data_IF_502305719700
#
_entry.id   IF_502305719700
#
_cell.length_a   1.000
_cell.length_b   1.000
_cell.length_c   1.000
_cell.angle_alpha   90.00
_cell.angle_beta   90.00
_cell.angle_gamma   90.00
#
_symmetry.space_group_name_H-M   'P 1'
#
loop_
_entity.id
_entity.type
_entity.pdbx_description
1 polymer ?
#
# COMPACT_ATOMS: atom_id res chain seq x y z
N UNK A 1 -3.19 32.50 -23.55
CA UNK A 1 -2.21 31.01 -24.37
C UNK A 1 -1.80 30.07 -23.26
N UNK A 2 -3.23 28.84 -23.56
CA UNK A 2 -3.37 28.28 -22.85
C UNK A 2 -2.20 27.27 -23.61
N UNK A 3 -1.32 26.86 -22.22
CA UNK A 3 -0.54 26.23 -22.16
C UNK A 3 -0.66 24.94 -21.55
N UNK A 4 -0.75 24.03 -22.57
CA UNK A 4 -1.33 22.70 -21.92
C UNK A 4 0.29 21.46 -21.65
N UNK A 5 0.34 20.94 -20.55
CA UNK A 5 1.20 20.11 -20.56
C UNK A 5 1.13 18.50 -20.28
N UNK A 6 1.95 17.70 -21.29
CA UNK A 6 1.35 16.39 -20.83
C UNK A 6 2.57 15.74 -21.59
N UNK A 7 3.07 14.76 -20.47
CA UNK A 7 3.80 13.84 -20.97
C UNK A 7 3.95 12.31 -19.71
N UNK A 8 4.21 11.33 -19.92
CA UNK A 8 4.26 10.02 -19.13
C UNK A 8 5.93 10.36 -18.31
N UNK A 9 5.38 9.31 -16.83
CA UNK A 9 6.71 8.72 -16.33
C UNK A 9 6.56 7.36 -16.35
N UNK A 10 7.61 6.41 -17.10
CA UNK A 10 7.59 5.43 -17.43
C UNK A 10 8.73 4.90 -16.44
N UNK A 11 8.18 4.29 -15.28
CA UNK A 11 9.30 3.43 -14.43
C UNK A 11 9.18 1.66 -13.92
N UNK A 12 10.11 1.06 -13.54
CA UNK A 12 9.95 0.00 -12.88
C UNK A 12 9.28 0.43 -11.23
N UNK A 13 8.17 -0.15 -11.37
CA UNK A 13 7.54 -0.20 -9.79
C UNK A 13 8.26 -0.45 -8.73
N UNK A 14 8.30 0.29 -8.14
CA UNK A 14 8.94 0.32 -6.54
C UNK A 14 8.07 0.55 -5.27
N UNK A 15 7.72 -0.18 -4.20
CA UNK A 15 7.56 0.58 -3.47
C UNK A 15 8.07 1.86 -2.84
N UNK A 16 7.25 2.37 -2.53
CA UNK A 16 7.42 3.97 -1.68
C UNK A 16 7.70 4.91 -2.46
N UNK A 17 8.80 4.73 -3.77
CA UNK A 17 8.82 5.79 -4.87
C UNK A 17 7.71 6.21 -5.75
N UNK A 18 6.45 6.07 -5.28
CA UNK A 18 5.32 6.08 -6.29
C UNK A 18 4.08 6.13 -5.73
N UNK A 19 4.00 6.22 -4.23
CA UNK A 19 2.80 6.38 -3.50
C UNK A 19 1.75 7.66 -3.73
N UNK A 20 2.91 8.51 -4.03
CA UNK A 20 2.05 9.79 -4.10
C UNK A 20 1.26 10.02 -5.66
N UNK A 21 2.01 9.46 -6.44
CA UNK A 21 1.13 9.46 -8.14
C UNK A 21 0.28 8.50 -8.03
N UNK A 22 0.02 6.99 -7.37
CA UNK A 22 -0.85 5.92 -7.13
C UNK A 22 -1.94 6.74 -6.50
N UNK A 23 -2.00 8.06 -5.47
CA UNK A 23 -2.71 8.23 -4.33
C UNK A 23 -3.69 9.54 -5.57
N UNK A 24 -2.81 9.92 -6.48
CA UNK A 24 -3.01 10.96 -7.70
C UNK A 24 -4.24 9.86 -8.84
N UNK A 25 -3.76 8.92 -9.10
CA UNK A 25 -4.21 8.17 -9.75
C UNK A 25 -5.10 7.56 -9.24
N UNK A 26 -5.94 7.71 -8.10
CA UNK A 26 -6.71 6.47 -7.87
C UNK A 26 -7.56 7.51 -6.84
N UNK A 27 -7.41 9.29 -6.71
CA UNK A 27 -7.92 10.29 -6.75
C UNK A 27 -8.50 10.10 -5.02
N UNK A 28 -7.60 9.37 -4.49
CA UNK A 28 -8.06 9.14 -3.19
C UNK A 28 -8.23 10.19 -1.92
N UNK A 29 -9.31 9.87 -0.93
CA UNK A 29 -9.58 11.11 -0.39
C UNK A 29 -8.50 10.68 0.67
N UNK A 30 -7.50 10.36 0.83
CA UNK A 30 -6.65 10.10 2.27
C UNK A 30 -5.31 9.24 1.56
N UNK A 31 -4.08 9.45 2.20
CA UNK A 31 -3.28 9.03 1.85
C UNK A 31 -3.31 7.89 2.64
N UNK A 32 -2.13 6.87 2.26
CA UNK A 32 -2.00 5.58 2.47
C UNK A 32 -2.28 5.20 4.22
N UNK A 33 -3.68 4.66 4.61
CA UNK A 33 -3.89 3.91 5.64
C UNK A 33 -2.97 2.42 6.09
N UNK A 34 -1.58 3.28 6.84
CA UNK A 34 -1.24 1.99 7.72
C UNK A 34 -1.62 1.04 8.59
N UNK A 35 -1.53 0.27 8.87
CA UNK A 35 -2.23 -0.52 9.85
C UNK A 35 -0.54 -1.34 10.73
N UNK A 36 -0.79 -1.29 11.59
CA UNK A 36 0.79 -1.74 12.67
C UNK A 36 -0.16 -1.86 14.21
N UNK A 37 0.09 -3.02 14.86
CA UNK A 37 -0.30 -3.15 16.24
C UNK A 37 0.85 -3.02 17.14
N UNK A 38 2.00 -2.84 16.38
CA UNK A 38 3.48 -2.90 17.46
C UNK A 38 3.63 -3.94 18.13
N UNK A 39 2.95 -5.29 17.89
CA UNK A 39 3.40 -6.60 18.50
C UNK A 39 2.65 -6.27 19.94
N UNK A 40 1.56 -7.48 19.90
CA UNK A 40 0.58 -7.86 20.97
C UNK A 40 1.07 -9.15 21.52
N UNK A 41 1.11 -9.99 22.46
CA UNK A 41 0.74 -11.02 23.08
C UNK A 41 -0.75 -11.65 23.24
N UNK A 42 -1.50 -11.13 22.68
CA UNK A 42 -2.87 -11.81 22.38
C UNK A 42 -3.54 -11.88 21.15
N UNK A 43 -2.69 -12.87 20.43
CA UNK A 43 -3.09 -12.91 19.17
C UNK A 43 -2.67 -14.64 19.24
N UNK A 44 -3.69 -15.23 18.55
CA UNK A 44 -3.17 -16.88 18.73
C UNK A 44 -3.41 -17.21 16.58
N UNK A 45 -3.03 -18.16 16.07
CA UNK A 45 -3.60 -18.52 15.50
C UNK A 45 -4.75 -19.53 15.30
N UNK A 46 -5.33 -19.64 14.42
CA UNK A 46 -6.66 -20.90 14.46
C UNK A 46 -6.70 -21.54 13.67
N UNK A 47 -7.65 -22.23 12.94
CA UNK A 47 -7.89 -23.36 11.74
C UNK A 47 -8.17 -22.52 10.44
N UNK A 48 -9.15 -21.49 10.82
CA UNK A 48 -9.68 -20.21 9.91
C UNK A 48 -8.93 -18.70 9.35
N UNK A 49 -8.06 -18.52 10.67
CA UNK A 49 -7.42 -17.25 10.52
C UNK A 49 -6.60 -16.92 11.98
N UNK A 50 -6.99 -15.74 12.12
CA UNK A 50 -6.59 -15.12 13.22
C UNK A 50 -7.71 -15.00 14.50
N UNK A 51 -7.01 -15.08 15.67
CA UNK A 51 -8.34 -14.18 16.94
C UNK A 51 -6.98 -12.99 17.91
N UNK A 52 -7.52 -12.24 18.11
CA UNK A 52 -6.94 -11.34 19.45
C UNK A 52 -7.82 -11.10 20.57
N UNK A 53 -7.57 -11.24 21.68
CA UNK A 53 -8.74 -11.42 22.80
C UNK A 53 -8.50 -9.87 23.46
N UNK A 54 -7.43 -9.28 22.58
CA UNK A 54 -7.49 -8.01 23.16
C UNK A 54 -8.33 -7.28 22.53
N UNK A 55 -9.25 -7.75 20.90
CA UNK A 55 -10.25 -6.90 20.46
C UNK A 55 -10.14 -5.32 19.64
N UNK A 56 -8.94 -5.56 19.30
CA UNK A 56 -7.92 -4.53 19.05
C UNK A 56 -7.99 -4.17 17.17
N UNK A 57 -8.67 -5.76 16.09
CA UNK A 57 -8.66 -5.42 15.23
C UNK A 57 -9.63 -4.98 14.61
N UNK A 58 -10.56 -4.05 14.55
CA UNK A 58 -11.37 -3.17 14.02
C UNK A 58 -10.53 -1.83 14.13
N UNK A 59 -10.04 -1.60 15.46
CA UNK A 59 -9.37 -0.18 15.92
C UNK A 59 -8.13 0.00 15.43
N UNK A 60 -7.60 -1.30 15.09
CA UNK A 60 -6.39 -0.85 13.93
C UNK A 60 -6.10 -0.27 12.66
N UNK A 61 -7.84 -0.34 12.35
CA UNK A 61 -7.87 -0.09 11.12
C UNK A 61 -7.75 -1.20 10.07
N UNK A 62 -7.48 -2.43 10.10
CA UNK A 62 -7.56 -3.76 8.92
C UNK A 62 -9.09 -4.00 8.48
N UNK A 63 -9.31 -4.07 7.04
CA UNK A 63 -10.01 -4.51 6.69
C UNK A 63 -10.35 -5.10 5.69
N UNK A 64 -11.02 -5.86 5.93
CA UNK A 64 -12.17 -6.93 4.33
C UNK A 64 -11.38 -7.16 3.12
N UNK A 65 -10.66 -7.83 2.82
CA UNK A 65 -10.16 -7.77 1.46
C UNK A 65 -8.58 -7.39 1.19
N UNK A 66 -8.29 -7.05 2.71
CA UNK A 66 -6.82 -6.30 2.98
C UNK A 66 -5.51 -7.80 2.79
N UNK A 67 -4.55 -7.05 2.72
CA UNK A 67 -3.08 -8.25 2.73
C UNK A 67 -2.91 -7.83 4.41
N UNK A 68 -2.27 -8.30 5.29
CA UNK A 68 -1.41 -8.41 5.90
C UNK A 68 -0.22 -9.59 5.95
N UNK A 69 0.98 -8.27 6.24
CA UNK A 69 1.83 -9.31 6.97
C UNK A 69 2.11 -10.03 8.42
N UNK A 70 1.76 -10.82 8.91
CA UNK A 70 2.43 -11.08 10.26
C UNK A 70 3.11 -11.78 10.32
N UNK A 71 4.02 -11.99 11.80
CA UNK A 71 5.23 -12.33 12.28
C UNK A 71 5.14 -12.19 13.59
N UNK A 72 6.52 -13.18 13.97
CA UNK A 72 6.39 -13.19 15.46
C UNK A 72 5.84 -14.12 16.25
N UNK A 73 5.19 -15.03 15.68
CA UNK A 73 4.93 -16.16 16.01
C UNK A 73 5.95 -17.29 16.11
N UNK A 74 5.64 -17.98 17.65
CA UNK A 74 6.82 -19.14 17.89
C UNK A 74 6.98 -20.15 16.91
N UNK A 75 5.93 -20.30 16.07
CA UNK A 75 6.40 -21.16 14.71
C UNK A 75 6.07 -20.59 13.79
N UNK A 76 7.69 -19.95 13.23
CA UNK A 76 7.47 -19.34 12.27
C UNK A 76 7.00 -19.27 10.86
N UNK A 77 6.79 -20.64 10.90
CA UNK A 77 5.54 -21.31 9.58
C UNK A 77 4.42 -20.37 9.34
N UNK A 78 3.77 -19.82 10.89
CA UNK A 78 2.93 -19.35 10.67
C UNK A 78 2.89 -17.69 10.62
N UNK A 79 4.28 -17.44 10.53
CA UNK A 79 4.43 -16.10 9.86
C UNK A 79 4.45 -15.96 8.14
N UNK A 80 3.78 -15.29 8.08
CA UNK A 80 3.68 -14.63 6.39
C UNK A 80 2.75 -13.97 5.82
N UNK A 81 2.42 -13.99 4.82
CA UNK A 81 0.91 -12.91 3.73
C UNK A 81 -0.25 -13.82 3.68
N UNK A 82 -1.29 -12.42 4.55
CA UNK A 82 -2.42 -13.40 4.28
C UNK A 82 -3.70 -12.27 4.08
N UNK A 83 -4.77 -12.72 3.44
CA UNK A 83 -5.57 -11.87 2.89
C UNK A 83 -6.41 -11.77 3.76
N UNK A 84 -7.12 -10.78 4.24
CA UNK A 84 -8.70 -11.27 5.27
C UNK A 84 -9.91 -11.19 4.85
N UNK A 85 -10.57 -12.32 5.01
CA UNK A 85 -11.57 -12.69 4.21
C UNK A 85 -12.60 -12.14 4.52
N UNK A 86 -12.66 -12.53 6.81
CA UNK A 86 -13.51 -11.88 7.43
C UNK A 86 -12.92 -10.97 8.54
N UNK A 87 -13.73 -10.22 9.30
CA UNK A 87 -13.62 -9.24 10.31
C UNK A 87 -14.39 -9.46 11.17
N UNK A 88 -13.94 -9.22 12.57
CA UNK A 88 -14.76 -8.85 14.13
C UNK A 88 -13.59 -8.28 14.87
N UNK A 89 -13.83 -8.11 15.74
CA UNK A 89 -13.26 -6.91 16.48
C UNK A 89 -12.20 -8.15 17.15
N UNK A 90 -12.56 -9.19 17.08
CA UNK A 90 -11.68 -10.43 17.77
C UNK A 90 -10.92 -11.64 17.48
N UNK A 91 -11.91 -10.94 15.93
CA UNK A 91 -11.29 -12.66 14.95
C UNK A 91 -11.03 -12.00 14.15
N UNK A 92 -10.17 -12.38 13.17
CA UNK A 92 -10.43 -12.77 11.32
C UNK A 92 -10.08 -13.72 10.53
N UNK A 93 -10.64 -14.60 9.70
CA UNK A 93 -10.72 -15.41 9.12
C UNK A 93 -9.70 -14.84 7.59
N UNK A 94 -8.66 -15.63 7.07
CA UNK A 94 -7.64 -15.36 6.13
C UNK A 94 -7.64 -16.28 5.51
N UNK A 95 -7.42 -15.94 4.23
CA UNK A 95 -6.98 -16.73 3.26
C UNK A 95 -5.26 -16.79 2.74
N UNK A 96 -4.29 -17.74 2.61
CA UNK A 96 -4.65 -18.94 3.07
C UNK A 96 -4.90 -18.85 4.56
N UNK A 97 -5.39 -19.94 5.25
CA UNK A 97 -5.33 -20.54 6.43
C UNK A 97 -3.69 -20.72 7.15
N UNK A 98 -4.16 -20.42 8.48
CA UNK A 98 -2.36 -20.54 8.92
C UNK A 98 -2.45 -22.11 9.07
N UNK A 99 -1.02 -22.46 8.82
CA UNK A 99 -0.63 -23.81 8.42
C UNK A 99 -0.41 -24.81 9.62
N UNK A 100 -0.75 -23.59 11.16
CA UNK A 100 -0.62 -24.22 12.48
C UNK A 100 -1.59 -23.47 13.27
N UNK A 101 -1.92 -24.41 14.63
CA UNK A 101 -2.81 -23.55 15.42
C UNK A 101 -1.61 -23.38 16.60
N UNK A 102 -1.43 -21.88 16.98
CA UNK A 102 -0.73 -21.28 18.28
C UNK A 102 -1.59 -20.60 19.18
N UNK A 103 -1.38 -20.76 20.68
CA UNK A 103 -2.36 -20.09 21.40
C UNK A 103 -0.85 -18.77 21.56
N UNK A 104 -1.94 -17.85 22.15
CA UNK A 104 -1.57 -16.25 22.58
C UNK A 104 -0.25 -16.93 23.88
N UNK A 105 0.59 -15.61 23.49
CA UNK A 105 1.31 -15.87 24.74
C UNK A 105 2.74 -15.18 23.59
N UNK A 106 2.94 -15.66 22.44
CA UNK A 106 3.78 -14.74 21.76
C UNK A 106 3.40 -13.27 21.19
N UNK A 107 4.74 -12.74 21.26
CA UNK A 107 4.57 -11.07 20.57
C UNK A 107 4.51 -10.97 18.95
N UNK A 108 3.21 -11.02 18.60
CA UNK A 108 2.86 -11.09 17.59
C UNK A 108 2.56 -9.62 17.06
N UNK A 109 2.99 -9.15 15.57
CA UNK A 109 3.29 -8.11 14.77
C UNK A 109 2.11 -8.32 14.05
N UNK A 110 1.13 -7.51 13.29
CA UNK A 110 0.52 -7.36 11.89
C UNK A 110 0.71 -5.84 11.51
N UNK A 111 1.22 -6.38 10.04
CA UNK A 111 1.24 -4.64 9.30
C UNK A 111 0.52 -4.85 7.98
N UNK A 112 -0.16 -3.73 7.77
CA UNK A 112 -0.47 -3.89 6.48
C UNK A 112 -0.46 -1.92 5.95
N UNK A 113 -1.07 -2.17 4.52
CA UNK A 113 -1.28 -0.69 3.56
C UNK A 113 -2.01 -1.08 3.44
N UNK A 114 -3.18 -0.21 2.80
CA UNK A 114 -4.13 0.08 1.76
C UNK A 114 -4.17 1.80 1.28
N UNK A 115 -4.28 1.76 0.46
CA UNK A 115 -5.09 2.85 -0.48
C UNK A 115 -6.30 2.57 -1.01
N UNK A 116 -7.43 3.39 -1.03
CA UNK A 116 -8.81 3.29 -1.72
C UNK A 116 -8.85 4.31 -3.14
N UNK A 117 -9.75 4.13 -3.83
CA UNK A 117 -10.47 5.08 -4.82
C UNK A 117 -10.88 6.19 -3.99
N UNK A 118 -11.03 7.39 -4.39
CA UNK A 118 -11.88 8.48 -3.80
C UNK A 118 -12.30 9.13 -4.95
N UNK A 119 -12.24 10.62 -4.71
CA UNK A 119 -12.91 11.56 -5.49
C UNK A 119 -11.69 13.00 -5.45
N UNK A 120 -10.80 13.12 -4.72
CA UNK A 120 -9.99 13.82 -4.09
C UNK A 120 -9.25 14.50 -5.17
N UNK A 121 -8.88 15.63 -5.32
CA UNK A 121 -8.03 16.41 -6.87
C UNK A 121 -6.66 16.65 -6.32
N UNK A 122 -5.68 15.50 -6.76
CA UNK A 122 -4.65 16.06 -6.62
C UNK A 122 -3.92 16.33 -7.71
N UNK A 123 -3.07 17.54 -7.19
CA UNK A 123 -1.84 18.41 -8.40
C UNK A 123 -0.76 18.38 -8.14
N UNK A 124 0.71 18.05 -8.59
CA UNK A 124 1.59 18.23 -8.29
C UNK A 124 2.72 19.23 -9.40
N UNK A 125 3.47 19.27 -8.84
CA UNK A 125 4.48 20.36 -9.41
C UNK A 125 6.10 19.65 -9.42
N UNK A 126 6.52 19.54 -10.81
CA UNK A 126 7.46 18.61 -11.25
C UNK A 126 8.15 19.89 -11.79
N UNK A 127 9.55 19.48 -11.23
CA UNK A 127 10.69 20.09 -12.11
C UNK A 127 11.92 19.72 -12.56
N UNK A 128 11.84 19.93 -13.66
CA UNK A 128 12.97 19.29 -14.97
C UNK A 128 14.60 19.88 -14.56
N UNK A 129 15.54 19.51 -14.26
CA UNK A 129 16.75 20.41 -14.16
C UNK A 129 17.23 20.27 -15.66
N UNK A 130 18.02 21.02 -16.03
CA UNK A 130 18.59 20.49 -17.28
C UNK A 130 20.02 21.15 -16.92
N UNK A 131 20.76 19.82 -16.66
CA UNK A 131 22.33 19.96 -15.52
C UNK A 131 23.46 20.01 -16.90
N UNK A 132 22.87 19.82 -17.90
CA UNK A 132 24.06 19.99 -18.79
C UNK A 132 24.54 21.50 -19.59
N UNK A 133 23.26 22.39 -19.38
CA UNK A 133 23.55 23.68 -19.54
C UNK A 133 24.44 24.40 -18.06
N UNK A 134 24.80 25.94 -18.37
CA UNK A 134 25.60 26.95 -17.66
C UNK A 134 25.03 28.19 -17.73
N UNK A 135 24.17 28.83 -16.90
CA UNK A 135 24.08 28.27 -15.58
C UNK A 135 22.94 26.75 -15.92
N UNK A 136 22.46 26.00 -14.64
CA UNK A 136 21.92 25.06 -14.50
C UNK A 136 20.15 25.28 -14.65
N UNK A 137 19.31 25.01 -15.98
CA UNK A 137 18.03 25.72 -16.06
C UNK A 137 16.84 24.48 -15.54
N UNK A 138 16.15 25.44 -14.94
CA UNK A 138 14.95 24.66 -13.73
C UNK A 138 13.54 24.92 -15.00
N UNK A 139 12.59 23.85 -15.09
CA UNK A 139 11.40 23.99 -16.12
C UNK A 139 10.88 23.49 -14.44
N UNK A 140 9.44 24.11 -14.26
CA UNK A 140 8.45 24.06 -13.47
C UNK A 140 7.57 23.70 -14.11
N UNK A 141 6.88 22.65 -13.86
CA UNK A 141 5.44 22.31 -14.36
C UNK A 141 4.28 22.31 -13.20
N UNK A 142 3.62 23.43 -13.23
CA UNK A 142 2.58 23.44 -11.83
C UNK A 142 1.58 22.57 -12.05
N UNK A 143 0.40 22.19 -11.18
CA UNK A 143 -1.12 22.23 -11.88
C UNK A 143 -1.15 20.57 -12.24
N UNK A 144 0.03 20.25 -12.20
CA UNK A 144 0.29 18.62 -13.03
C UNK A 144 -0.88 17.78 -12.30
N UNK A 145 -1.55 16.88 -13.14
CA UNK A 145 -2.38 15.75 -12.54
C UNK A 145 -2.28 14.45 -13.02
N UNK A 146 -2.10 13.53 -12.44
CA UNK A 146 -2.17 11.53 -12.87
C UNK A 146 -3.60 11.69 -13.76
N UNK A 147 -3.93 11.62 -14.89
CA UNK A 147 -4.61 11.28 -16.12
C UNK A 147 -4.81 9.76 -16.70
N UNK A 148 -3.86 8.98 -15.99
CA UNK A 148 -3.82 7.88 -16.29
C UNK A 148 -3.17 7.09 -15.78
N UNK A 149 -3.18 5.71 -15.24
CA UNK A 149 -1.95 4.84 -14.94
C UNK A 149 -2.41 3.34 -15.44
N UNK A 150 -1.24 2.91 -15.96
CA UNK A 150 -1.33 1.61 -16.57
C UNK A 150 -0.30 0.84 -16.25
N UNK A 151 -0.42 -0.31 -15.18
CA UNK A 151 0.70 -1.24 -14.59
C UNK A 151 0.93 -2.53 -15.69
N UNK A 152 2.10 -2.90 -15.93
CA UNK A 152 2.60 -4.18 -16.24
C UNK A 152 2.92 -5.05 -16.05
N UNK A 153 2.70 -6.08 -15.63
CA UNK A 153 2.98 -7.48 -14.63
C UNK A 153 3.15 -8.25 -15.78
N UNK A 154 4.23 -8.82 -15.72
CA UNK A 154 4.61 -10.04 -16.79
C UNK A 154 5.75 -11.15 -15.89
N UNK A 155 5.28 -12.35 -15.71
CA UNK A 155 6.44 -13.50 -15.36
C UNK A 155 7.40 -13.28 -15.67
N UNK A 156 8.29 -13.42 -14.73
CA UNK A 156 9.93 -13.32 -15.21
C UNK A 156 10.51 -11.85 -15.60
N UNK A 157 9.50 -10.90 -15.51
CA UNK A 157 9.90 -9.62 -15.76
C UNK A 157 9.90 -8.85 -14.49
N UNK A 158 10.13 -7.64 -14.47
CA UNK A 158 10.23 -6.39 -13.57
C UNK A 158 8.77 -6.14 -14.00
N UNK A 159 8.32 -5.85 -12.42
CA UNK A 159 6.73 -5.22 -12.77
C UNK A 159 7.26 -3.43 -13.13
N UNK A 160 6.13 -3.16 -13.96
CA UNK A 160 6.38 -1.73 -15.17
C UNK A 160 4.88 -0.53 -14.31
N UNK A 161 5.54 0.35 -14.48
CA UNK A 161 4.03 1.36 -14.02
C UNK A 161 4.49 2.41 -15.17
N UNK A 162 3.18 3.04 -15.48
CA UNK A 162 3.20 4.29 -16.74
C UNK A 162 2.05 5.15 -15.85
N UNK A 163 2.55 6.13 -15.85
CA UNK A 163 1.61 7.42 -15.16
C UNK A 163 1.54 8.46 -16.45
N UNK A 164 0.53 9.04 -17.20
CA UNK A 164 -0.18 9.59 -17.82
C UNK A 164 -0.55 10.75 -17.35
N UNK A 165 0.49 12.16 -17.68
CA UNK A 165 0.42 13.43 -16.96
C UNK A 165 -0.31 14.58 -17.67
N UNK A 166 -1.17 15.56 -17.22
CA UNK A 166 -2.04 16.21 -17.86
C UNK A 166 -1.67 17.65 -16.88
N UNK A 167 -1.69 18.83 -17.02
CA UNK A 167 -1.49 20.28 -16.53
C UNK A 167 -1.88 21.11 -17.24
#
# INVERSE_FOLDING_TARGET
TDQSNAGDINCEFSSVAFDELLEGAMLTDSTWTSTDNGGEATIASTGTGFTDSGNGLIASGIQVGQYISLSGFTDTTIDGFYRITSLTAGSIDTFPVPPAIEAEGATVTYKGQTIKSGKADHSYTFQKAHRGVSPVVYLNFRGVRVSTMNMELSVGDLAKVSFGLLG
#
